data_IF_127710775696
#
_entry.id   IF_127710775696
#
_cell.length_a   1.000
_cell.length_b   1.000
_cell.length_c   1.000
_cell.angle_alpha   90.00
_cell.angle_beta   90.00
_cell.angle_gamma   90.00
#
_symmetry.space_group_name_H-M   'P 1'
#
loop_
_entity.id
_entity.type
_entity.pdbx_description
1 polymer ?
#
# COMPACT_ATOMS: atom_id res chain seq x y z
N UNK A 1 -15.85 15.49 -2.93
CA UNK A 1 -14.11 15.56 -3.23
C UNK A 1 -13.99 14.48 -4.29
N UNK A 2 -13.27 14.47 -5.12
CA UNK A 2 -12.43 13.01 -6.04
C UNK A 2 -11.99 11.92 -4.72
N UNK A 3 -12.25 10.55 -5.19
CA UNK A 3 -12.24 9.58 -4.28
C UNK A 3 -10.79 9.52 -4.75
N UNK A 4 -10.32 9.38 -4.38
CA UNK A 4 -8.44 8.55 -5.30
C UNK A 4 -8.66 7.05 -3.81
N UNK A 5 -8.68 5.95 -4.46
CA UNK A 5 -8.23 5.06 -4.68
C UNK A 5 -6.48 4.74 -4.30
N UNK A 6 -5.70 4.21 -3.25
CA UNK A 6 -3.84 4.22 -3.29
C UNK A 6 -3.68 2.60 -3.23
N UNK A 7 -3.98 2.19 -3.76
CA UNK A 7 -3.46 0.48 -3.80
C UNK A 7 -2.07 0.27 -3.15
N UNK A 8 -2.07 -0.46 -2.26
CA UNK A 8 -0.40 -0.89 -1.94
C UNK A 8 -0.40 -2.22 -1.67
N UNK A 9 0.94 -2.79 -1.93
CA UNK A 9 1.59 -4.09 -1.83
C UNK A 9 2.49 -4.44 -0.52
N UNK A 10 2.48 -3.69 0.17
CA UNK A 10 3.36 -4.07 1.59
C UNK A 10 4.15 -3.14 2.22
N UNK A 11 4.89 -3.06 2.70
CA UNK A 11 5.68 -1.90 3.54
C UNK A 11 7.71 -1.93 3.71
N UNK A 12 7.93 -1.55 2.43
CA UNK A 12 9.06 -1.72 1.93
C UNK A 12 9.90 -2.22 0.59
N UNK A 13 10.88 -1.33 -0.10
CA UNK A 13 10.90 -1.33 -1.61
C UNK A 13 10.98 -2.83 -2.21
N UNK A 14 11.63 -3.72 -1.41
CA UNK A 14 11.90 -5.06 -1.90
C UNK A 14 10.88 -6.52 -1.67
N UNK A 15 10.20 -5.79 -0.84
CA UNK A 15 8.91 -7.04 -0.39
C UNK A 15 7.33 -6.35 -0.48
N UNK A 16 7.07 -5.22 -0.90
CA UNK A 16 6.22 -4.15 -0.61
C UNK A 16 5.71 -3.42 -1.72
N UNK A 17 5.25 -2.08 -1.09
CA UNK A 17 5.43 -0.67 -1.68
C UNK A 17 6.18 0.41 -1.09
N UNK A 18 7.07 1.23 -2.43
CA UNK A 18 8.09 2.04 -1.86
C UNK A 18 7.30 3.21 -0.98
N UNK A 19 8.19 2.73 0.52
CA UNK A 19 7.57 3.66 0.93
C UNK A 19 7.34 5.86 1.00
N UNK A 20 8.40 6.06 0.53
CA UNK A 20 8.37 7.31 -0.24
C UNK A 20 7.15 7.82 -0.94
N UNK A 21 7.12 6.91 -2.32
CA UNK A 21 6.62 7.15 -2.99
C UNK A 21 4.91 7.06 -2.55
N UNK A 22 4.73 5.81 -2.05
CA UNK A 22 3.40 5.99 -1.01
C UNK A 22 2.92 7.44 -0.23
N UNK A 23 3.56 7.84 0.29
CA UNK A 23 3.87 8.49 1.41
C UNK A 23 3.69 10.07 0.61
N UNK A 24 4.79 10.21 -0.52
CA UNK A 24 4.05 11.38 -1.06
C UNK A 24 3.22 11.62 -2.18
N UNK A 25 2.50 10.39 -2.48
CA UNK A 25 1.50 10.02 -3.40
C UNK A 25 0.30 10.37 -2.01
N UNK A 26 -0.03 10.23 -1.06
CA UNK A 26 -0.48 10.52 -0.24
C UNK A 26 -0.68 11.89 0.19
N UNK A 27 0.45 12.51 0.71
CA UNK A 27 0.56 13.95 0.74
C UNK A 27 0.09 15.36 -0.38
N UNK A 28 0.41 14.73 -1.46
CA UNK A 28 -0.07 15.35 -2.94
C UNK A 28 -1.70 15.30 -2.90
N UNK A 29 -2.38 13.99 -2.77
CA UNK A 29 -3.78 14.08 -2.78
C UNK A 29 -4.26 14.56 -1.13
N UNK A 30 -3.90 14.67 0.01
CA UNK A 30 -4.19 15.31 0.79
C UNK A 30 -4.05 17.12 0.60
N UNK A 31 -3.27 17.52 -0.15
CA UNK A 31 -2.72 18.65 -0.43
C UNK A 31 -4.35 19.25 -1.55
N UNK A 32 -4.38 18.18 -2.28
CA UNK A 32 -5.42 18.31 -3.22
C UNK A 32 -6.39 18.10 -2.90
N UNK A 33 -7.41 18.23 -1.63
CA UNK A 33 -8.39 17.98 -0.97
C UNK A 33 -9.20 16.76 -1.30
N UNK A 34 -8.63 15.56 -2.11
CA UNK A 34 -8.91 14.26 -2.25
C UNK A 34 -9.38 13.63 -1.27
N UNK A 35 -10.38 12.61 -1.11
CA UNK A 35 -10.37 11.57 -0.47
C UNK A 35 -10.22 10.26 -0.74
N UNK A 36 -8.79 9.90 0.26
CA UNK A 36 -8.00 8.71 -0.11
C UNK A 36 -9.10 7.38 0.38
N UNK A 37 -8.79 6.25 -0.62
CA UNK A 37 -9.62 5.25 0.07
C UNK A 37 -7.86 4.22 -0.53
N UNK A 38 -7.52 4.21 1.00
CA UNK A 38 -6.27 3.48 0.95
C UNK A 38 -6.70 1.55 0.90
N UNK A 39 -5.99 1.26 0.25
CA UNK A 39 -6.13 -0.45 0.01
C UNK A 39 -5.16 -1.29 -0.43
N UNK A 40 -4.89 -2.30 0.11
CA UNK A 40 -4.49 -3.90 -0.24
C UNK A 40 -4.86 -5.28 -0.13
N UNK A 41 -4.59 -6.20 -0.90
CA UNK A 41 -5.11 -7.33 -1.00
C UNK A 41 -4.98 -8.40 0.36
N UNK A 42 -5.48 -9.00 0.74
CA UNK A 42 -5.25 -9.70 1.81
C UNK A 42 -4.64 -11.24 1.48
N UNK A 43 -3.17 -10.77 1.17
CA UNK A 43 -2.58 -12.48 0.80
C UNK A 43 -1.33 -12.31 1.66
N UNK A 44 -0.76 -13.38 1.37
CA UNK A 44 0.88 -13.30 1.56
C UNK A 44 2.08 -12.80 0.99
N UNK A 45 2.84 -12.21 1.27
CA UNK A 45 3.98 -11.67 0.51
C UNK A 45 4.71 -12.67 -0.25
N UNK A 46 5.31 -12.59 -1.41
CA UNK A 46 5.50 -13.52 -1.83
C UNK A 46 7.17 -13.78 -1.48
N UNK A 47 7.86 -12.79 -0.88
CA UNK A 47 9.02 -13.14 0.10
C UNK A 47 9.57 -12.07 0.98
N UNK A 48 9.58 -11.87 2.01
CA UNK A 48 10.52 -10.97 3.36
C UNK A 48 11.60 -10.55 3.29
N UNK A 49 12.12 -9.65 2.74
CA UNK A 49 13.32 -9.05 2.69
C UNK A 49 13.94 -8.22 3.98
N UNK A 50 15.00 -8.16 4.29
CA UNK A 50 15.80 -7.82 5.27
C UNK A 50 16.71 -6.63 4.23
N UNK A 51 16.00 -5.34 4.35
CA UNK A 51 16.35 -3.74 3.83
C UNK A 51 17.78 -3.58 4.37
N UNK A 52 18.37 -3.82 5.75
CA UNK A 52 19.79 -3.83 5.95
C UNK A 52 20.58 -4.73 5.47
N UNK A 53 20.18 -6.28 4.88
CA UNK A 53 21.40 -6.95 4.44
C UNK A 53 20.75 -7.27 3.01
N UNK A 54 19.80 -6.78 2.29
CA UNK A 54 19.11 -6.96 0.84
C UNK A 54 19.35 -8.51 0.95
N UNK A 55 18.85 -9.75 2.52
CA UNK A 55 18.35 -11.06 1.98
C UNK A 55 17.29 -11.28 2.21
N UNK A 56 16.75 -12.52 1.41
CA UNK A 56 15.95 -12.96 2.02
C UNK A 56 15.51 -13.58 3.30
N UNK A 57 14.04 -13.33 4.18
CA UNK A 57 14.53 -13.29 5.55
C UNK A 57 13.32 -15.29 5.21
N UNK A 58 13.34 -15.98 6.12
CA UNK A 58 12.78 -17.09 6.24
C UNK A 58 11.31 -16.77 7.46
N UNK A 59 10.84 -15.66 6.64
CA UNK A 59 9.37 -15.46 7.32
C UNK A 59 8.50 -15.16 6.78
N UNK A 60 6.79 -15.23 7.26
CA UNK A 60 5.93 -14.63 6.40
C UNK A 60 5.22 -13.46 7.10
N UNK A 61 4.82 -12.63 5.90
CA UNK A 61 4.29 -11.33 6.17
C UNK A 61 2.81 -11.20 5.21
N UNK A 62 1.87 -10.68 6.09
CA UNK A 62 0.58 -10.53 5.09
C UNK A 62 0.65 -9.10 4.70
N UNK A 63 0.69 -8.97 3.21
CA UNK A 63 0.33 -7.53 2.46
C UNK A 63 -0.44 -6.62 3.09
N UNK A 64 -1.85 -6.99 3.61
CA UNK A 64 -2.31 -6.06 4.01
C UNK A 64 -2.61 -5.53 5.20
N UNK A 65 -1.80 -6.30 6.43
CA UNK A 65 -1.58 -5.90 7.46
C UNK A 65 -0.08 -5.08 7.67
N UNK A 66 0.82 -5.78 6.60
CA UNK A 66 2.15 -4.78 6.52
C UNK A 66 1.56 -3.39 5.89
N UNK A 67 1.36 -3.50 4.95
CA UNK A 67 0.19 -1.66 4.34
C UNK A 67 0.07 -0.93 5.27
N UNK A 68 -0.72 -1.70 6.25
CA UNK A 68 -1.82 -1.18 7.68
C UNK A 68 -0.93 0.00 8.08
N UNK A 69 1.06 -0.02 7.80
CA UNK A 69 1.75 0.35 8.78
C UNK A 69 1.84 1.93 8.12
N UNK A 70 1.92 1.55 6.60
CA UNK A 70 2.14 2.98 5.74
C UNK A 70 0.59 4.18 6.12
N UNK A 71 -0.48 3.00 5.52
CA UNK A 71 -1.96 4.04 6.28
C UNK A 71 -2.22 3.98 7.59
N UNK A 72 -1.83 4.19 8.88
CA UNK A 72 -2.07 3.97 9.89
C UNK A 72 -2.80 3.33 10.74
N UNK A 73 -3.35 2.12 9.78
CA UNK A 73 -4.52 1.08 9.90
C UNK A 73 -5.89 2.00 9.41
N UNK A 74 -5.72 2.88 8.81
CA UNK A 74 -7.23 3.13 8.08
C UNK A 74 -6.86 2.52 6.68
N UNK A 75 -7.16 1.31 6.33
CA UNK A 75 -6.78 0.67 4.89
C UNK A 75 -8.17 -0.98 4.93
N UNK A 76 -8.14 -0.58 3.60
CA UNK A 76 -9.69 -1.58 3.42
C UNK A 76 -9.12 -3.37 2.90
N UNK A 77 -9.41 -3.93 2.99
CA UNK A 77 -9.42 -5.28 1.85
C UNK A 77 -9.31 -5.18 0.53
N UNK A 78 -8.61 -5.26 -0.35
CA UNK A 78 -9.27 -4.50 -1.72
C UNK A 78 -10.30 -5.86 -2.42
N UNK A 79 -10.64 -6.91 -1.65
CA UNK A 79 -12.09 -7.66 -2.14
C UNK A 79 -13.05 -6.84 -1.42
N UNK A 80 -12.73 -5.86 -0.77
CA UNK A 80 -14.02 -5.07 -0.44
C UNK A 80 -14.30 -3.57 -1.03
N UNK A 81 -13.55 -3.10 -1.71
CA UNK A 81 -14.03 -2.00 -2.21
C UNK A 81 -14.18 -2.39 -4.41
N UNK A 82 -15.30 -1.94 -4.45
CA UNK A 82 -15.44 -1.69 -5.92
C UNK A 82 -15.49 -0.48 -6.40
N UNK A 83 -15.81 -0.43 -8.29
CA UNK A 83 -15.08 0.75 -8.82
C UNK A 83 -15.76 1.96 -8.87
N UNK A 84 -17.19 1.83 -8.46
CA UNK A 84 -18.11 3.01 -7.63
C UNK A 84 -17.55 3.70 -6.46
N UNK A 85 -16.87 2.72 -5.94
CA UNK A 85 -16.12 3.00 -4.30
C UNK A 85 -14.87 4.56 -4.70
N UNK A 86 -14.37 4.58 -5.52
CA UNK A 86 -13.00 5.06 -6.52
C UNK A 86 -13.56 6.53 -7.85
N UNK A 87 -13.11 7.22 -8.12
CA UNK A 87 -13.50 7.82 -9.20
C UNK A 87 -11.67 7.59 -9.82
N UNK A 88 -10.56 7.20 -9.08
CA UNK A 88 -9.62 7.32 -9.90
C UNK A 88 -8.79 6.07 -8.82
N UNK A 89 -7.31 5.32 -9.70
CA UNK A 89 -6.57 4.51 -8.76
C UNK A 89 -5.11 4.91 -9.30
N UNK A 90 -4.63 4.61 -7.60
CA UNK A 90 -3.12 5.21 -7.75
C UNK A 90 -1.95 4.22 -7.21
N UNK A 91 -1.12 3.54 -7.89
CA UNK A 91 -0.54 2.24 -7.25
C UNK A 91 0.87 2.86 -6.72
N UNK A 92 1.31 3.38 -6.15
CA UNK A 92 2.53 3.79 -5.94
C UNK A 92 3.68 2.29 -6.16
N UNK A 93 5.26 2.72 -6.76
CA UNK A 93 5.94 1.48 -7.29
C UNK A 93 6.18 0.30 -6.06
N UNK A 94 7.31 0.22 -5.66
CA UNK A 94 8.21 -0.72 -5.17
C UNK A 94 8.38 -1.97 -6.22
N UNK A 95 8.69 -3.52 -5.45
CA UNK A 95 8.66 -4.41 -6.06
C UNK A 95 7.69 -5.68 -5.48
N UNK A 96 6.72 -5.40 -4.75
CA UNK A 96 5.56 -6.11 -4.06
C UNK A 96 4.87 -5.86 -4.84
#
# INVERSE_FOLDING_TARGET
MPRIGVVLSGCGVNDGSEIHEAVITMLELDKAGAEMVLMAPNIDQLHVINHYTDQEMNEYRNVLMESARIARGNIRDMAEVSSSDVDALIFPGGFG
#
